data_IF_499411359653
#
_entry.id   IF_499411359653
#
_cell.length_a   1.000
_cell.length_b   1.000
_cell.length_c   1.000
_cell.angle_alpha   90.00
_cell.angle_beta   90.00
_cell.angle_gamma   90.00
#
_symmetry.space_group_name_H-M   'P 1'
#
loop_
_entity.id
_entity.type
_entity.pdbx_description
1 polymer ?
#
# COMPACT_ATOMS: atom_id res chain seq x y z
N UNK A 1 -10.73 -5.16 42.16
CA UNK A 1 -12.04 -4.21 41.83
C UNK A 1 -11.36 -2.79 41.51
N UNK A 2 -9.76 -2.62 40.57
CA UNK A 2 -9.29 -2.09 40.68
C UNK A 2 -9.76 -0.41 40.07
N UNK A 3 -9.45 0.36 41.42
CA UNK A 3 -9.64 1.49 41.42
C UNK A 3 -9.63 2.32 40.43
N UNK A 4 -9.70 2.56 39.35
CA UNK A 4 -8.92 3.09 38.31
C UNK A 4 -8.82 4.93 38.39
N UNK A 5 -7.54 5.31 38.99
CA UNK A 5 -7.80 6.74 39.46
C UNK A 5 -7.00 7.65 37.86
N UNK A 6 -8.79 8.18 38.37
CA UNK A 6 -9.01 9.43 37.12
C UNK A 6 -8.12 9.67 36.38
N UNK A 7 -7.48 9.90 35.03
CA UNK A 7 -6.59 10.80 34.10
C UNK A 7 -6.38 12.01 35.27
N UNK A 8 -5.20 12.46 35.53
CA UNK A 8 -5.23 13.71 36.32
C UNK A 8 -4.63 14.95 35.32
N UNK A 9 -3.30 13.96 34.33
CA UNK A 9 -2.52 14.54 33.83
C UNK A 9 -2.85 14.11 31.82
N UNK A 10 -3.65 15.46 31.29
CA UNK A 10 -3.79 14.60 29.71
C UNK A 10 -3.05 15.28 28.62
N UNK A 11 -2.52 14.59 27.67
CA UNK A 11 -1.73 15.17 26.67
C UNK A 11 -2.83 15.07 25.59
N UNK A 12 -3.30 16.56 24.97
CA UNK A 12 -3.95 16.49 23.28
C UNK A 12 -3.62 17.21 22.40
N UNK A 13 -3.02 16.12 21.24
CA UNK A 13 -2.55 16.45 20.50
C UNK A 13 -3.48 17.29 19.07
N UNK A 14 -3.34 18.34 19.21
CA UNK A 14 -4.12 19.53 18.36
C UNK A 14 -3.27 18.96 16.55
N UNK A 15 -4.34 17.51 16.40
CA UNK A 15 -3.73 17.72 14.90
C UNK A 15 -5.39 17.92 14.07
N UNK A 16 -6.56 18.27 14.80
CA UNK A 16 -7.68 18.74 14.17
C UNK A 16 -8.05 19.91 14.53
N UNK A 17 -8.75 21.07 14.19
CA UNK A 17 -8.81 22.23 15.27
C UNK A 17 -10.30 22.13 14.75
N UNK A 18 -10.87 21.84 14.29
CA UNK A 18 -12.86 21.87 14.37
C UNK A 18 -13.24 21.17 15.24
N UNK A 19 -12.57 20.04 15.95
CA UNK A 19 -12.97 19.05 17.18
C UNK A 19 -12.50 19.88 18.37
N UNK A 20 -11.60 20.49 17.98
CA UNK A 20 -10.79 20.72 19.54
C UNK A 20 -11.28 21.40 20.73
N UNK A 21 -11.79 22.52 20.42
CA UNK A 21 -12.72 23.28 21.88
C UNK A 21 -14.04 22.20 22.23
N UNK A 22 -14.19 21.46 21.24
CA UNK A 22 -16.01 20.32 21.78
C UNK A 22 -14.87 18.87 22.53
N UNK A 23 -13.76 19.04 22.22
CA UNK A 23 -13.48 17.34 22.82
C UNK A 23 -12.62 17.72 24.45
N UNK A 24 -11.94 18.97 24.52
CA UNK A 24 -11.58 20.27 25.66
C UNK A 24 -12.83 20.48 26.57
N UNK A 25 -13.89 20.42 26.22
CA UNK A 25 -15.00 20.72 26.99
C UNK A 25 -15.58 19.33 27.71
N UNK A 26 -15.53 18.44 26.95
CA UNK A 26 -15.84 16.48 27.02
C UNK A 26 -14.63 16.37 27.96
N UNK A 27 -13.09 16.42 27.74
CA UNK A 27 -12.50 16.17 28.88
C UNK A 27 -12.99 16.49 30.13
N UNK A 28 -13.05 17.67 30.10
CA UNK A 28 -13.30 18.56 31.42
C UNK A 28 -14.75 17.95 32.49
N UNK A 29 -15.48 17.93 31.30
CA UNK A 29 -16.65 17.70 31.77
C UNK A 29 -16.69 16.10 32.52
N UNK A 30 -15.57 14.84 32.17
CA UNK A 30 -15.32 13.65 32.41
C UNK A 30 -14.43 13.42 33.01
N UNK A 31 -13.19 14.54 33.24
CA UNK A 31 -12.18 14.13 33.96
C UNK A 31 -12.43 15.47 35.01
N UNK A 32 -13.30 15.88 35.79
CA UNK A 32 -13.22 17.05 36.51
C UNK A 32 -11.56 16.96 37.66
N UNK A 33 -11.00 18.88 37.12
CA UNK A 33 -9.97 18.38 37.44
C UNK A 33 -8.18 18.32 37.29
N UNK A 34 -8.61 18.05 35.90
CA UNK A 34 -7.62 17.31 35.21
C UNK A 34 -6.50 18.42 34.41
N UNK A 35 -5.18 18.42 34.46
CA UNK A 35 -4.73 19.30 33.73
C UNK A 35 -4.49 19.04 32.04
N UNK A 36 -4.91 19.96 31.25
CA UNK A 36 -4.99 19.46 29.81
C UNK A 36 -3.62 20.01 29.24
N UNK A 37 -2.55 19.14 28.74
CA UNK A 37 -1.55 19.61 28.12
C UNK A 37 -1.85 19.68 26.66
N UNK A 38 -1.51 20.97 25.43
CA UNK A 38 -2.02 20.52 24.07
C UNK A 38 -0.46 20.40 23.43
N UNK A 39 -0.32 19.61 22.94
CA UNK A 39 0.77 19.60 21.93
C UNK A 39 -0.07 20.33 20.49
N UNK A 40 0.86 21.16 20.03
CA UNK A 40 0.33 22.53 18.95
C UNK A 40 1.67 22.92 17.81
N UNK A 41 1.13 23.02 16.73
CA UNK A 41 1.80 24.01 16.11
C UNK A 41 2.35 25.31 16.76
N UNK A 42 3.54 26.09 16.33
CA UNK A 42 3.42 27.35 16.40
C UNK A 42 2.44 28.58 16.52
N UNK A 43 1.81 28.18 15.42
CA UNK A 43 1.02 29.11 14.52
C UNK A 43 -0.76 28.92 15.25
N UNK A 44 -0.82 28.15 16.38
CA UNK A 44 -1.67 27.81 16.87
C UNK A 44 -1.67 28.23 18.24
N UNK A 45 -0.54 28.49 18.69
CA UNK A 45 -0.26 28.85 20.23
C UNK A 45 -1.36 29.99 21.21
N UNK A 46 -0.78 31.00 19.97
CA UNK A 46 -1.48 32.24 20.97
C UNK A 46 -3.01 32.44 20.87
N UNK A 47 -3.80 31.21 19.88
CA UNK A 47 -5.27 31.27 20.26
C UNK A 47 -5.56 30.17 21.45
N UNK A 48 -4.09 29.52 21.79
CA UNK A 48 -4.56 28.20 22.55
C UNK A 48 -4.20 28.95 24.36
N UNK A 49 -3.19 29.60 24.49
CA UNK A 49 -2.65 30.66 25.10
C UNK A 49 -3.88 31.09 26.13
N UNK A 50 -5.02 32.11 24.99
CA UNK A 50 -6.19 32.41 25.69
C UNK A 50 -7.26 31.40 26.14
N UNK A 51 -6.83 29.77 26.19
CA UNK A 51 -8.34 29.23 26.47
C UNK A 51 -8.13 28.58 27.96
N UNK A 52 -8.99 29.13 28.58
CA UNK A 52 -8.82 29.02 30.40
C UNK A 52 -9.00 26.98 30.27
N UNK A 53 -9.09 26.47 29.51
CA UNK A 53 -9.22 24.76 29.74
C UNK A 53 -7.74 24.39 29.41
N UNK A 54 -6.64 24.95 28.74
CA UNK A 54 -5.77 24.59 28.55
C UNK A 54 -4.99 25.23 29.63
N UNK A 55 -4.12 24.16 30.10
CA UNK A 55 -3.22 24.14 31.44
C UNK A 55 -1.85 24.46 30.97
N UNK A 56 -1.64 24.07 29.93
CA UNK A 56 -0.02 23.93 28.81
C UNK A 56 0.07 24.08 27.91
N UNK A 57 1.06 24.34 27.16
CA UNK A 57 1.09 24.13 26.04
C UNK A 57 2.45 23.74 25.12
N UNK A 58 2.75 22.39 24.39
CA UNK A 58 4.24 22.37 23.90
C UNK A 58 4.01 22.39 22.92
N UNK A 59 4.71 22.90 22.36
CA UNK A 59 5.24 23.69 20.82
C UNK A 59 5.86 22.62 19.41
N UNK A 60 5.00 22.09 18.80
CA UNK A 60 5.22 21.38 17.57
C UNK A 60 6.40 21.91 16.68
N UNK A 61 6.69 23.59 16.91
CA UNK A 61 7.65 24.25 15.71
C UNK A 61 6.26 24.77 14.55
N UNK A 62 7.07 25.32 13.32
CA UNK A 62 6.79 25.48 12.56
C UNK A 62 6.51 24.21 11.50
N UNK A 63 6.48 22.71 11.72
CA UNK A 63 6.18 21.69 11.15
C UNK A 63 4.83 21.65 10.21
N UNK A 64 5.13 21.60 9.46
CA UNK A 64 3.41 21.17 8.22
C UNK A 64 3.33 19.82 8.00
N UNK A 65 3.87 19.04 8.99
CA UNK A 65 2.90 17.62 9.52
C UNK A 65 4.00 17.23 10.72
N UNK A 66 3.37 17.24 11.74
CA UNK A 66 3.69 16.67 12.81
C UNK A 66 3.63 14.75 12.30
N UNK A 67 4.80 14.63 13.04
CA UNK A 67 4.96 13.14 13.19
C UNK A 67 6.43 12.92 14.02
N UNK A 68 6.56 11.86 14.76
CA UNK A 68 7.46 11.68 15.34
C UNK A 68 8.78 11.71 14.94
N UNK A 69 9.30 11.45 13.58
CA UNK A 69 10.15 12.01 12.90
C UNK A 69 10.90 13.22 12.28
N UNK A 70 9.48 14.34 12.52
CA UNK A 70 9.58 15.57 12.10
C UNK A 70 9.77 16.24 13.59
N UNK A 71 9.28 16.16 14.57
CA UNK A 71 9.20 16.69 15.81
C UNK A 71 11.04 16.44 16.66
N UNK A 72 11.64 17.89 17.02
CA UNK A 72 12.56 17.90 17.45
C UNK A 72 12.20 17.13 18.48
N UNK A 73 13.78 16.16 18.73
CA UNK A 73 13.99 15.13 19.98
C UNK A 73 13.76 16.14 21.34
N UNK A 74 14.05 17.79 21.61
CA UNK A 74 13.85 18.00 22.69
C UNK A 74 12.24 18.18 23.07
N UNK A 75 11.50 18.33 22.07
CA UNK A 75 10.06 18.34 22.27
C UNK A 75 9.24 16.63 23.05
N UNK A 76 9.79 15.46 22.22
CA UNK A 76 9.35 14.11 22.72
C UNK A 76 10.02 13.67 23.39
N UNK A 77 11.00 14.44 24.59
CA UNK A 77 11.85 14.16 25.83
C UNK A 77 10.66 15.22 26.79
N UNK A 78 10.23 16.30 25.88
CA UNK A 78 9.20 17.57 26.82
C UNK A 78 7.88 16.72 27.04
N UNK A 79 7.21 15.65 26.21
CA UNK A 79 6.30 14.94 25.81
C UNK A 79 6.59 14.01 27.09
N UNK A 80 7.54 13.22 27.28
CA UNK A 80 7.74 12.56 28.19
C UNK A 80 7.96 12.46 29.25
N UNK A 81 8.57 13.59 29.43
CA UNK A 81 8.74 14.54 30.71
C UNK A 81 7.17 15.33 31.54
N UNK A 82 6.59 14.97 30.93
CA UNK A 82 5.09 15.17 31.61
C UNK A 82 4.45 14.41 32.22
N UNK A 83 4.44 12.91 31.89
CA UNK A 83 3.83 11.91 32.52
C UNK A 83 2.55 12.20 32.55
N UNK A 84 2.30 11.84 31.51
CA UNK A 84 0.61 11.83 31.02
C UNK A 84 -0.04 10.36 31.07
N UNK A 85 -1.15 10.73 32.24
CA UNK A 85 -2.05 9.44 32.09
C UNK A 85 -2.85 9.13 31.21
N UNK A 86 -3.11 10.10 30.45
CA UNK A 86 -4.11 9.89 29.02
C UNK A 86 -3.39 10.62 27.81
N UNK A 87 -3.67 10.37 26.76
CA UNK A 87 -2.91 11.05 25.79
C UNK A 87 -4.31 11.03 24.79
N UNK A 88 -4.29 12.06 23.80
CA UNK A 88 -5.44 11.89 22.87
C UNK A 88 -5.45 12.91 21.81
N UNK A 89 -5.78 12.03 20.90
CA UNK A 89 -5.62 12.11 19.26
C UNK A 89 -6.65 12.97 18.84
N UNK A 90 -6.72 13.79 18.53
CA UNK A 90 -7.50 14.36 17.43
C UNK A 90 -7.55 13.93 15.69
N UNK A 91 -8.91 13.67 15.56
CA UNK A 91 -9.01 12.98 14.17
C UNK A 91 -9.88 14.14 13.20
N UNK A 92 -9.69 14.47 12.19
CA UNK A 92 -10.81 15.47 11.13
C UNK A 92 -11.67 14.57 10.39
N UNK A 93 -11.51 13.08 10.47
CA UNK A 93 -12.52 12.15 9.77
C UNK A 93 -12.94 10.92 10.89
N UNK A 94 -13.86 10.50 10.57
CA UNK A 94 -14.66 9.18 11.31
C UNK A 94 -14.09 8.56 11.98
N UNK A 95 -13.24 7.42 11.10
CA UNK A 95 -12.51 6.27 11.41
C UNK A 95 -10.98 6.66 11.73
N UNK A 96 -10.79 7.52 11.52
CA UNK A 96 -9.14 8.25 12.08
C UNK A 96 -7.87 7.35 10.93
N UNK A 97 -8.51 6.86 10.11
CA UNK A 97 -7.42 6.24 8.88
C UNK A 97 -6.47 7.28 8.41
N UNK A 98 -4.89 7.31 8.41
CA UNK A 98 -4.38 7.98 7.69
C UNK A 98 -3.38 8.75 8.85
N UNK A 99 -3.99 8.43 10.18
CA UNK A 99 -3.33 9.26 11.67
C UNK A 99 -2.68 8.86 12.68
N UNK A 100 -2.13 7.59 11.85
CA UNK A 100 -1.14 6.48 12.53
C UNK A 100 0.09 7.02 13.04
N UNK A 101 0.59 8.31 12.13
CA UNK A 101 1.50 9.36 12.74
C UNK A 101 1.33 9.98 13.97
N UNK A 102 -0.01 10.66 13.97
CA UNK A 102 -0.32 11.26 15.61
C UNK A 102 -0.56 10.46 16.18
N UNK A 103 -0.92 9.01 16.19
CA UNK A 103 -1.53 8.24 17.17
C UNK A 103 -0.39 7.65 17.80
N UNK A 104 1.10 7.62 16.90
CA UNK A 104 2.44 6.78 17.46
C UNK A 104 3.18 8.03 18.25
N UNK A 105 2.86 9.20 18.04
CA UNK A 105 3.36 10.19 18.87
C UNK A 105 2.63 10.95 20.00
N UNK A 106 1.24 10.25 19.66
CA UNK A 106 0.78 10.09 21.86
C UNK A 106 1.21 8.86 22.03
N UNK A 107 1.87 7.69 21.87
CA UNK A 107 2.27 6.37 22.47
C UNK A 107 3.43 6.77 22.29
N UNK A 108 4.52 7.99 22.10
CA UNK A 108 5.94 8.21 22.12
C UNK A 108 5.59 9.49 23.69
N UNK A 109 4.86 9.79 23.98
CA UNK A 109 4.45 10.67 24.98
C UNK A 109 4.62 9.71 26.22
N UNK A 110 4.97 8.38 26.48
CA UNK A 110 4.69 7.17 27.53
C UNK A 110 3.32 7.28 28.10
N UNK A 111 2.35 7.34 27.75
CA UNK A 111 0.94 7.43 28.46
C UNK A 111 0.44 6.02 28.30
N UNK A 112 0.13 5.28 29.01
CA UNK A 112 -0.71 3.97 28.66
C UNK A 112 -2.05 3.78 27.82
N UNK A 113 -3.10 5.14 28.10
CA UNK A 113 -4.16 4.88 27.84
C UNK A 113 -4.18 5.93 26.49
N UNK A 114 -4.76 5.79 25.83
CA UNK A 114 -4.09 6.22 24.08
C UNK A 114 -5.93 6.37 23.51
N UNK A 115 -6.43 7.57 23.61
CA UNK A 115 -8.25 7.67 23.21
C UNK A 115 -7.53 8.79 21.37
N UNK A 116 -8.07 8.26 20.65
CA UNK A 116 -8.89 8.73 19.16
C UNK A 116 -10.13 9.18 19.23
N UNK A 117 -9.59 10.69 19.58
CA UNK A 117 -11.41 11.05 18.81
C UNK A 117 -11.35 11.67 17.58
N UNK A 118 -13.12 11.72 17.15
CA UNK A 118 -13.46 11.90 15.28
C UNK A 118 -14.38 13.15 15.45
N UNK A 119 -14.58 13.37 14.49
CA UNK A 119 -15.37 14.89 14.00
C UNK A 119 -16.50 14.95 15.04
N UNK A 120 -17.08 13.45 15.24
CA UNK A 120 -18.25 13.62 15.82
C UNK A 120 -18.36 13.66 17.64
N UNK A 121 -16.84 13.55 17.54
CA UNK A 121 -16.64 13.44 19.35
C UNK A 121 -16.73 12.08 19.99
N UNK A 122 -17.28 11.05 18.97
CA UNK A 122 -16.91 9.47 19.52
C UNK A 122 -14.99 9.35 19.63
N UNK A 123 -14.90 8.34 20.39
CA UNK A 123 -13.18 8.07 20.74
C UNK A 123 -13.37 6.72 20.21
N UNK A 124 -11.98 6.02 20.17
CA UNK A 124 -11.43 4.67 20.09
C UNK A 124 -10.62 4.77 20.93
N UNK A 125 -10.51 4.11 22.00
CA UNK A 125 -9.43 3.47 23.22
C UNK A 125 -8.40 2.66 22.39
N UNK A 126 -7.11 3.16 22.64
CA UNK A 126 -6.18 2.09 21.44
C UNK A 126 -4.74 1.89 23.15
N UNK A 127 -4.14 0.62 22.87
CA UNK A 127 -3.19 0.75 23.46
C UNK A 127 -1.34 0.53 22.75
N UNK A 128 -0.49 0.49 23.26
CA UNK A 128 0.34 0.97 22.67
C UNK A 128 0.70 0.22 21.57
N UNK A 129 0.10 -1.28 21.45
CA UNK A 129 0.54 -2.81 20.99
C UNK A 129 -0.54 -2.52 19.26
N UNK A 130 -1.84 -1.83 19.60
CA UNK A 130 -2.83 -1.39 18.97
C UNK A 130 -2.52 -0.15 17.99
N UNK A 131 -2.04 0.15 18.37
CA UNK A 131 -0.97 1.94 17.97
C UNK A 131 -0.09 1.35 16.86
N UNK A 132 1.17 0.81 17.49
CA UNK A 132 2.11 0.03 16.42
C UNK A 132 1.29 -0.68 15.24
N UNK A 133 0.57 -1.67 15.59
CA UNK A 133 -0.41 -2.72 14.90
C UNK A 133 -0.97 -1.84 13.96
N UNK A 134 -2.10 -0.65 14.25
CA UNK A 134 -2.03 0.20 13.11
C UNK A 134 -1.08 0.86 12.54
N UNK A 135 -0.34 1.28 12.44
CA UNK A 135 1.13 1.80 12.13
C UNK A 135 1.69 1.40 11.04
N UNK A 136 1.55 -0.29 11.43
CA UNK A 136 2.53 -1.20 10.59
C UNK A 136 1.20 -1.55 9.53
N UNK A 137 0.46 -1.70 9.82
CA UNK A 137 -0.87 -1.93 8.68
C UNK A 137 -0.90 -1.02 7.80
N UNK A 138 -0.73 0.86 8.67
CA UNK A 138 -1.26 1.15 7.52
C UNK A 138 0.01 1.67 6.37
N UNK A 139 1.17 1.36 6.54
CA UNK A 139 2.44 1.24 6.52
C UNK A 139 2.96 -0.20 5.16
N UNK A 140 2.11 -1.17 5.70
CA UNK A 140 2.66 -2.75 5.46
C UNK A 140 1.55 -2.72 4.13
N UNK A 141 0.14 -2.10 4.40
CA UNK A 141 -0.94 -2.28 3.05
C UNK A 141 -0.29 -1.77 1.61
N UNK A 142 0.94 -0.16 1.80
CA UNK A 142 1.16 0.09 0.34
C UNK A 142 2.51 -0.60 0.33
N UNK A 143 2.89 -1.48 1.28
CA UNK A 143 4.23 -2.26 1.00
C UNK A 143 3.68 -3.45 -0.26
N UNK A 144 2.24 -3.78 0.86
CA UNK A 144 2.01 -5.46 -0.24
C UNK A 144 1.34 -4.66 -1.48
N UNK A 145 0.70 -3.29 -1.70
CA UNK A 145 0.25 -3.02 -3.05
C UNK A 145 1.44 -2.82 -3.88
N UNK A 146 2.97 -2.73 -3.54
CA UNK A 146 3.89 -2.37 -4.48
C UNK A 146 4.46 -3.70 -4.58
N UNK A 147 4.09 -4.77 -3.56
CA UNK A 147 4.77 -6.25 -4.34
C UNK A 147 3.89 -6.69 -5.06
N UNK A 148 2.28 -6.28 -5.04
CA UNK A 148 1.34 -7.03 -5.81
C UNK A 148 1.85 -6.49 -7.31
N UNK A 149 2.47 -5.08 -7.26
CA UNK A 149 2.21 -4.82 -8.65
C UNK A 149 3.36 -4.90 -9.32
N UNK A 150 4.62 -5.20 -8.43
CA UNK A 150 5.97 -6.21 -9.03
C UNK A 150 5.41 -7.53 -9.28
N UNK A 151 4.72 -8.08 -8.97
CA UNK A 151 4.69 -9.42 -8.99
C UNK A 151 3.81 -9.35 -10.40
N UNK A 152 2.96 -8.52 -10.63
CA UNK A 152 2.15 -8.57 -11.78
C UNK A 152 2.45 -7.95 -13.46
N UNK A 153 3.84 -7.04 -12.94
CA UNK A 153 4.65 -6.50 -14.22
C UNK A 153 5.95 -7.80 -14.35
N UNK A 154 6.43 -8.51 -13.25
CA UNK A 154 7.28 -9.50 -13.77
C UNK A 154 6.47 -10.95 -14.58
N UNK A 155 5.31 -10.96 -13.97
CA UNK A 155 4.66 -12.07 -14.73
C UNK A 155 4.07 -11.69 -16.11
N UNK A 156 3.32 -10.77 -16.25
CA UNK A 156 2.84 -10.29 -17.72
C UNK A 156 4.76 -9.83 -18.66
N UNK A 157 5.93 -9.97 -17.91
CA UNK A 157 7.31 -9.64 -18.55
C UNK A 157 7.09 -11.06 -18.97
N UNK A 158 7.27 -11.64 -18.09
CA UNK A 158 7.15 -13.16 -18.52
C UNK A 158 6.69 -13.97 -19.87
N UNK A 159 5.10 -13.83 -19.13
CA UNK A 159 4.26 -14.18 -20.67
C UNK A 159 4.72 -13.57 -21.49
N UNK A 160 5.33 -12.23 -21.93
CA UNK A 160 5.19 -11.68 -22.92
C UNK A 160 6.56 -11.90 -23.80
N UNK A 161 7.20 -12.38 -22.45
CA UNK A 161 8.71 -12.83 -23.39
C UNK A 161 8.80 -14.50 -23.91
N UNK A 162 7.89 -15.24 -23.00
CA UNK A 162 7.42 -16.43 -23.70
C UNK A 162 6.88 -16.70 -25.40
N UNK A 163 5.76 -15.97 -25.18
CA UNK A 163 5.12 -15.74 -26.24
C UNK A 163 5.95 -15.29 -27.63
N UNK A 164 7.06 -14.30 -27.53
CA UNK A 164 8.33 -14.05 -28.55
C UNK A 164 8.96 -15.45 -28.70
N UNK A 165 9.70 -15.86 -27.36
CA UNK A 165 10.27 -16.95 -27.72
C UNK A 165 9.95 -18.20 -28.47
N UNK A 166 8.19 -18.34 -28.25
CA UNK A 166 7.88 -19.44 -28.74
C UNK A 166 7.54 -18.81 -30.49
N UNK A 167 7.25 -17.67 -30.82
CA UNK A 167 7.15 -17.12 -31.87
C UNK A 167 8.34 -17.48 -32.46
N UNK A 168 9.25 -16.73 -32.07
CA UNK A 168 10.81 -16.96 -32.49
C UNK A 168 11.02 -18.98 -33.03
N UNK A 169 10.75 -19.45 -32.20
CA UNK A 169 11.11 -20.85 -32.54
C UNK A 169 10.34 -21.82 -33.37
N UNK A 170 8.95 -21.04 -33.84
CA UNK A 170 7.95 -20.85 -34.55
C UNK A 170 8.70 -20.87 -35.89
N UNK A 171 9.41 -19.49 -36.41
CA UNK A 171 10.06 -18.84 -37.14
C UNK A 171 11.18 -19.61 -37.42
N UNK A 172 11.81 -20.28 -36.81
CA UNK A 172 13.06 -20.90 -36.90
C UNK A 172 12.98 -22.49 -37.56
N UNK A 173 11.71 -23.11 -36.78
CA UNK A 173 11.11 -24.54 -37.46
C UNK A 173 10.89 -24.20 -38.84
N UNK A 174 9.69 -22.95 -38.89
CA UNK A 174 9.48 -22.59 -40.27
C UNK A 174 10.44 -22.66 -41.20
N UNK A 175 11.36 -21.39 -40.80
CA UNK A 175 12.61 -21.84 -42.14
C UNK A 175 13.27 -23.01 -42.35
N UNK A 176 13.65 -23.90 -41.47
CA UNK A 176 14.47 -25.43 -41.27
C UNK A 176 13.53 -26.19 -42.53
N UNK A 177 12.40 -26.52 -41.65
CA UNK A 177 11.03 -26.94 -42.88
C UNK A 177 11.37 -26.73 -44.15
N UNK A 178 11.69 -25.29 -44.89
CA UNK A 178 11.22 -24.74 -45.76
C UNK A 178 12.46 -25.10 -46.93
N UNK A 179 13.57 -24.87 -46.18
CA UNK A 179 14.75 -25.46 -46.25
C UNK A 179 15.09 -27.06 -46.94
N UNK A 180 14.32 -27.53 -46.24
CA UNK A 180 14.56 -29.34 -45.99
C UNK A 180 13.66 -29.55 -46.92
N UNK A 181 12.64 -28.83 -47.47
CA UNK A 181 11.87 -29.21 -48.71
C UNK A 181 12.18 -28.47 -50.07
N UNK A 182 13.02 -27.62 -49.94
CA UNK A 182 13.91 -27.02 -51.27
C UNK A 182 15.04 -27.76 -51.44
N UNK A 183 15.97 -28.51 -51.01
CA UNK A 183 16.78 -29.48 -50.44
C UNK A 183 16.52 -30.75 -51.48
N UNK A 184 15.53 -31.31 -51.02
CA UNK A 184 14.89 -32.26 -51.10
C UNK A 184 14.02 -32.70 -52.89
N UNK A 185 13.47 -31.16 -53.47
CA UNK A 185 13.34 -30.80 -54.41
C UNK A 185 14.14 -30.83 -55.33
N UNK A 186 16.01 -30.08 -54.86
CA UNK A 186 16.99 -30.65 -55.77
C UNK A 186 17.74 -31.54 -55.94
N UNK A 187 18.05 -32.78 -54.90
CA UNK A 187 18.16 -33.41 -55.11
C UNK A 187 17.24 -34.37 -56.04
N UNK A 188 15.82 -34.50 -56.38
CA UNK A 188 14.82 -35.39 -56.95
C UNK A 188 15.05 -34.48 -58.72
N UNK A 189 15.74 -33.13 -58.52
CA UNK A 189 16.07 -33.37 -60.32
C UNK A 189 17.20 -33.26 -60.52
N UNK A 190 17.90 -34.16 -59.65
CA UNK A 190 19.27 -34.39 -60.33
C UNK A 190 19.32 -35.55 -60.68
N UNK A 191 18.31 -36.58 -60.79
CA UNK A 191 18.20 -37.99 -61.22
C UNK A 191 18.57 -37.93 -62.45
N UNK A 192 19.53 -37.99 -63.73
CA UNK A 192 18.84 -38.19 -65.04
C UNK A 192 18.35 -39.88 -65.02
N UNK A 193 16.61 -39.78 -65.58
CA UNK A 193 16.43 -41.03 -65.92
C UNK A 193 17.02 -41.64 -67.39
N UNK A 194 17.60 -42.76 -66.95
CA UNK A 194 18.06 -43.56 -68.02
C UNK A 194 16.39 -44.17 -68.80
N UNK A 195 16.33 -43.34 -69.87
CA UNK A 195 15.21 -44.07 -71.06
C UNK A 195 15.76 -45.32 -71.61
N UNK A 196 15.43 -46.68 -71.33
CA UNK A 196 15.35 -47.70 -71.71
C UNK A 196 13.91 -47.60 -72.84
N UNK A 197 13.83 -47.60 -73.86
CA UNK A 197 12.81 -47.52 -74.56
C UNK A 197 12.64 -49.11 -74.67
N UNK A 198 11.26 -49.83 -74.54
CA UNK A 198 10.94 -50.96 -74.56
C UNK A 198 9.36 -50.77 -75.30
N UNK A 199 9.52 -51.17 -76.32
CA UNK A 199 8.31 -50.83 -77.55
C UNK A 199 7.34 -52.45 -77.39
N UNK A 200 6.26 -52.33 -76.65
CA UNK A 200 5.33 -53.64 -76.71
C UNK A 200 4.05 -53.04 -77.58
N UNK A 201 3.95 -54.07 -78.75
CA UNK A 201 2.71 -54.35 -79.55
C UNK A 201 1.16 -54.46 -79.24
N UNK A 202 0.59 -53.41 -79.80
CA UNK A 202 -0.70 -54.09 -79.95
C UNK A 202 -1.43 -55.03 -79.44
N UNK A 203 -3.19 -55.34 -78.83
CA UNK A 203 -3.71 -55.56 -78.83
C UNK A 203 -5.48 -55.19 -79.00
N UNK A 204 -6.23 -55.66 -80.10
CA UNK A 204 -6.84 -55.82 -80.78
C UNK A 204 -8.11 -55.15 -79.97
N UNK A 205 -8.97 -54.02 -80.91
CA UNK A 205 -10.67 -54.40 -80.85
C UNK A 205 -10.96 -54.69 -82.23
N UNK A 206 -11.40 -55.86 -82.15
CA UNK A 206 -12.90 -55.76 -83.34
C UNK A 206 -14.34 -55.97 -82.66
N UNK A 207 -14.94 -55.19 -83.03
CA UNK A 207 -16.62 -55.18 -82.83
C UNK A 207 -17.34 -54.25 -84.59
N UNK A 208 -17.48 -55.55 -85.35
CA UNK A 208 -18.67 -54.66 -86.08
C UNK A 208 -20.12 -55.78 -85.99
N UNK A 209 -20.43 -55.04 -85.64
CA UNK A 209 -22.23 -55.22 -85.91
C UNK A 209 -23.27 -56.17 -86.44
N UNK A 210 -24.33 -55.88 -85.57
CA UNK A 210 -25.68 -56.20 -86.13
C UNK A 210 -26.04 -57.59 -86.71
N UNK A 211 -27.07 -58.45 -86.26
CA UNK A 211 -28.66 -58.25 -86.18
C UNK A 211 -28.96 -59.36 -85.06
#
# INVERSE_FOLDING_TARGET
MEESTKPKNILLIRSATNTFNATVKSLKSEFQNSKITVLAPESARKMLERDSNVSSIISAGDTKRMSILSLKSKVIKEMRSGKFDLAVSLYNIDHGMGYSNIDCLAWASGSKIIRGYNARGRFVEFNGWGIIKKYFLEKTSFTWFIVNVFTTIILFAFITLGILFEWAIRQVFALTSLKNIRSLRKQKVAFPQHTETKNIHNFTHKAHQKI
#
